data_IF_708753694231
#
_entry.id   IF_708753694231
#
_cell.length_a   1.000
_cell.length_b   1.000
_cell.length_c   1.000
_cell.angle_alpha   90.00
_cell.angle_beta   90.00
_cell.angle_gamma   90.00
#
_symmetry.space_group_name_H-M   'P 1'
#
loop_
_entity.id
_entity.type
_entity.pdbx_description
1 polymer ?
#
# COMPACT_ATOMS: atom_id res chain seq x y z
N UNK A 1 23.68 27.54 -13.10
CA UNK A 1 23.42 25.63 -13.20
C UNK A 1 23.27 25.31 -14.35
N UNK A 2 23.11 24.63 -15.22
CA UNK A 2 23.12 23.73 -15.97
C UNK A 2 21.71 22.51 -15.96
N UNK A 3 21.32 21.99 -16.88
CA UNK A 3 20.36 20.77 -16.73
C UNK A 3 21.06 19.46 -16.48
N UNK A 4 21.03 18.51 -15.53
CA UNK A 4 21.76 17.53 -15.46
C UNK A 4 21.74 16.18 -16.70
N UNK A 5 20.57 16.84 -17.58
CA UNK A 5 20.73 15.25 -18.63
C UNK A 5 21.14 16.61 -19.45
N UNK A 6 20.70 18.18 -19.90
CA UNK A 6 21.34 18.64 -21.05
C UNK A 6 22.55 19.66 -20.52
N UNK A 7 23.54 19.46 -20.49
CA UNK A 7 24.67 20.38 -20.03
C UNK A 7 24.76 21.81 -20.50
N UNK A 8 24.22 21.67 -22.25
CA UNK A 8 24.20 22.80 -22.31
C UNK A 8 22.96 24.23 -22.62
N UNK A 9 21.66 23.12 -21.61
CA UNK A 9 20.63 23.94 -21.44
C UNK A 9 20.67 24.67 -20.08
N UNK A 10 20.65 25.64 -19.69
CA UNK A 10 19.84 26.44 -18.36
C UNK A 10 19.15 25.66 -17.83
N UNK A 11 19.44 25.12 -16.48
CA UNK A 11 17.97 24.85 -15.44
C UNK A 11 17.40 26.00 -14.78
N UNK A 12 15.92 25.90 -15.16
CA UNK A 12 14.70 26.06 -14.60
C UNK A 12 13.95 25.34 -13.65
N UNK A 13 14.38 24.31 -12.98
CA UNK A 13 13.33 24.09 -12.21
C UNK A 13 14.82 23.09 -11.35
N UNK A 14 14.59 22.19 -10.26
CA UNK A 14 15.08 21.57 -9.53
C UNK A 14 14.49 20.12 -9.12
N UNK A 15 15.16 18.78 -8.76
CA UNK A 15 14.80 17.35 -9.16
C UNK A 15 14.46 17.72 -7.49
N UNK A 16 12.62 17.35 -7.04
CA UNK A 16 12.55 17.60 -5.59
C UNK A 16 13.09 16.55 -4.71
N UNK A 17 13.78 15.44 -5.12
CA UNK A 17 14.46 14.55 -4.20
C UNK A 17 16.20 14.67 -3.86
N UNK A 18 16.55 14.92 -5.33
CA UNK A 18 18.16 15.18 -5.18
C UNK A 18 18.58 16.22 -5.45
N UNK A 19 18.11 17.64 -5.83
CA UNK A 19 18.10 19.14 -5.95
C UNK A 19 18.86 19.20 -7.11
N UNK A 20 19.22 18.45 -8.44
CA UNK A 20 19.87 18.73 -9.60
C UNK A 20 18.92 19.40 -10.16
N UNK A 21 19.74 20.56 -11.14
CA UNK A 21 18.64 21.38 -11.82
C UNK A 21 18.65 20.47 -13.25
N UNK A 22 17.22 21.23 -13.85
CA UNK A 22 16.34 20.49 -14.97
C UNK A 22 16.09 21.45 -15.45
N UNK A 23 16.16 20.95 -17.20
CA UNK A 23 15.88 22.26 -18.32
C UNK A 23 14.08 21.70 -18.23
N UNK A 24 13.15 23.28 -18.58
CA UNK A 24 12.11 23.24 -18.99
C UNK A 24 11.20 21.93 -19.66
N UNK A 25 12.30 21.16 -20.37
CA UNK A 25 11.57 19.54 -21.07
C UNK A 25 11.92 18.95 -19.88
N UNK A 26 12.98 18.34 -19.58
CA UNK A 26 13.10 17.56 -18.27
C UNK A 26 12.68 18.24 -17.19
N UNK A 27 11.67 19.26 -16.96
CA UNK A 27 10.83 19.61 -15.48
C UNK A 27 9.62 19.06 -15.89
N UNK A 28 9.18 18.69 -17.06
CA UNK A 28 7.85 19.25 -17.34
C UNK A 28 7.93 17.49 -17.65
N UNK A 29 8.64 16.46 -17.58
CA UNK A 29 8.00 15.25 -18.24
C UNK A 29 7.86 14.23 -17.05
N UNK A 30 7.94 14.78 -15.70
CA UNK A 30 7.91 13.69 -14.60
C UNK A 30 6.91 14.53 -13.69
N UNK A 31 5.66 14.47 -13.09
CA UNK A 31 5.05 14.99 -12.18
C UNK A 31 5.20 14.14 -10.76
N UNK A 32 5.38 14.52 -9.46
CA UNK A 32 6.54 15.77 -9.22
C UNK A 32 7.70 16.15 -9.93
N UNK A 33 8.14 17.30 -9.83
CA UNK A 33 9.17 17.71 -10.47
C UNK A 33 10.70 16.39 -10.08
N UNK A 34 11.00 15.59 -11.29
CA UNK A 34 11.98 14.28 -11.01
C UNK A 34 12.55 14.47 -11.74
N UNK A 35 14.30 13.85 -11.49
CA UNK A 35 15.03 14.07 -13.13
C UNK A 35 14.99 12.59 -13.31
N UNK A 36 14.95 11.63 -14.31
CA UNK A 36 14.84 10.13 -14.83
C UNK A 36 15.60 9.10 -13.67
N UNK A 37 16.56 9.66 -12.76
CA UNK A 37 16.79 8.39 -12.00
C UNK A 37 16.33 8.49 -10.69
N UNK A 38 15.39 9.39 -10.31
CA UNK A 38 14.98 9.51 -9.04
C UNK A 38 13.33 9.29 -9.40
N UNK A 39 12.76 9.66 -10.45
CA UNK A 39 11.56 8.75 -10.99
C UNK A 39 11.65 7.39 -10.74
N UNK A 40 12.73 7.01 -11.76
CA UNK A 40 12.78 5.23 -11.77
C UNK A 40 12.66 4.59 -10.45
N UNK A 41 13.78 5.41 -9.65
CA UNK A 41 13.54 4.98 -8.26
C UNK A 41 12.80 4.64 -7.37
N UNK A 42 11.69 5.75 -7.37
CA UNK A 42 10.61 5.82 -6.62
C UNK A 42 9.51 4.96 -7.35
N UNK A 43 9.40 5.16 -9.00
CA UNK A 43 8.46 3.80 -9.55
C UNK A 43 9.24 2.31 -9.22
N UNK A 44 10.10 1.91 -9.15
CA UNK A 44 10.89 0.73 -8.66
C UNK A 44 10.61 0.50 -7.01
N UNK A 45 10.54 1.62 -6.32
CA UNK A 45 10.32 0.99 -4.64
C UNK A 45 8.40 1.00 -4.34
N UNK A 46 8.14 1.61 -5.20
CA UNK A 46 6.57 1.27 -4.68
C UNK A 46 5.89 0.16 -5.91
N UNK A 47 6.96 -0.56 -6.54
CA UNK A 47 6.46 -1.75 -7.26
C UNK A 47 7.00 -2.60 -6.42
N UNK A 48 7.90 -2.98 -5.55
CA UNK A 48 8.55 -3.98 -4.76
C UNK A 48 7.16 -3.47 -3.37
N UNK A 49 6.83 -2.09 -3.15
CA UNK A 49 6.17 -2.29 -1.97
C UNK A 49 5.00 -2.75 -1.94
N UNK A 50 4.33 -2.70 -3.32
CA UNK A 50 2.89 -2.79 -3.33
C UNK A 50 2.97 -4.49 -3.61
N UNK A 51 4.34 -5.17 -3.90
CA UNK A 51 4.40 -6.75 -4.18
C UNK A 51 4.93 -7.57 -2.97
N UNK A 52 4.87 -6.78 -2.38
CA UNK A 52 5.51 -7.36 -0.89
C UNK A 52 4.30 -7.47 0.22
N UNK A 53 3.06 -6.25 -0.28
CA UNK A 53 1.92 -6.44 0.39
C UNK A 53 0.92 -7.73 -0.39
N UNK A 54 1.36 -7.68 -1.52
CA UNK A 54 0.03 -9.03 -2.43
C UNK A 54 1.00 -10.22 -1.65
N UNK A 55 2.14 -10.24 -1.41
CA UNK A 55 2.88 -11.88 -1.14
C UNK A 55 1.89 -11.91 0.17
N UNK A 56 2.10 -10.86 1.28
CA UNK A 56 1.54 -11.33 2.45
C UNK A 56 0.07 -11.27 2.31
N UNK A 57 -0.53 -10.97 1.66
CA UNK A 57 -2.13 -11.06 1.64
C UNK A 57 -2.54 -12.28 1.15
N UNK A 58 -1.72 -13.28 0.14
CA UNK A 58 -1.70 -14.33 -0.03
C UNK A 58 -1.15 -14.92 0.96
N UNK A 59 -0.03 -14.76 1.48
CA UNK A 59 0.22 -15.58 2.68
C UNK A 59 -0.91 -15.83 3.83
N UNK A 60 -1.18 -15.21 4.20
CA UNK A 60 -2.43 -14.80 5.45
C UNK A 60 -3.51 -15.55 4.55
N UNK A 61 -3.70 -15.54 3.50
CA UNK A 61 -5.09 -16.54 3.10
C UNK A 61 -5.04 -17.58 2.93
N UNK A 62 -3.50 -18.01 2.61
CA UNK A 62 -3.14 -19.17 2.49
C UNK A 62 -3.38 -20.30 3.63
N UNK A 63 -2.62 -19.01 5.22
CA UNK A 63 -2.75 -19.63 5.90
C UNK A 63 -4.04 -20.08 6.70
N UNK A 64 -4.81 -19.05 6.65
CA UNK A 64 -6.68 -18.84 7.14
C UNK A 64 -7.05 -20.15 6.73
N UNK A 65 -6.89 -20.22 5.03
CA UNK A 65 -7.35 -21.48 4.29
C UNK A 65 -7.23 -22.93 5.19
N UNK A 66 -5.65 -22.99 5.48
CA UNK A 66 -5.35 -23.97 5.81
C UNK A 66 -5.98 -24.02 7.52
N UNK A 67 -5.51 -23.09 7.74
CA UNK A 67 -6.17 -23.21 10.06
C UNK A 67 -8.08 -23.51 9.79
N UNK A 68 -8.79 -23.28 8.65
CA UNK A 68 -9.68 -23.56 8.77
C UNK A 68 -10.85 -23.71 10.10
N UNK A 69 -10.88 -22.72 10.55
CA UNK A 69 -11.58 -22.14 11.90
C UNK A 69 -12.71 -21.72 11.49
N UNK A 70 -13.50 -21.35 10.43
CA UNK A 70 -14.93 -21.08 10.09
C UNK A 70 -15.81 -22.58 9.76
N UNK A 71 -14.90 -23.48 9.37
CA UNK A 71 -15.94 -24.79 8.70
C UNK A 71 -16.55 -24.97 10.01
N UNK A 72 -17.87 -25.77 10.14
CA UNK A 72 -18.24 -25.99 10.92
C UNK A 72 -19.27 -26.81 10.58
N UNK A 73 -20.03 -27.86 11.26
CA UNK A 73 -20.31 -29.10 10.96
C UNK A 73 -21.87 -29.08 9.84
N UNK A 74 -22.62 -27.39 10.03
CA UNK A 74 -23.52 -26.83 9.18
C UNK A 74 -22.97 -26.44 7.95
N UNK A 75 -21.85 -26.04 7.49
CA UNK A 75 -21.10 -25.01 6.64
C UNK A 75 -20.36 -25.83 6.47
N UNK A 76 -19.47 -27.10 5.08
CA UNK A 76 -18.46 -27.98 5.51
C UNK A 76 -17.89 -27.33 4.16
N UNK A 77 -17.89 -26.02 3.81
CA UNK A 77 -17.23 -25.40 2.31
C UNK A 77 -16.62 -24.27 3.19
N UNK A 78 -16.61 -23.47 4.30
CA UNK A 78 -16.16 -22.66 4.54
C UNK A 78 -14.77 -22.27 4.52
N UNK A 79 -13.62 -22.97 4.08
CA UNK A 79 -12.25 -23.32 4.33
C UNK A 79 -12.10 -21.76 3.38
N UNK A 80 -12.34 -21.26 2.42
CA UNK A 80 -11.75 -19.82 1.95
C UNK A 80 -12.12 -18.46 2.59
N UNK A 81 -13.16 -19.06 2.95
CA UNK A 81 -14.14 -17.70 4.40
C UNK A 81 -13.04 -17.54 5.23
N UNK A 82 -12.41 -18.52 5.87
CA UNK A 82 -11.50 -18.19 6.97
C UNK A 82 -9.94 -17.95 6.21
N UNK A 83 -9.79 -17.89 4.86
CA UNK A 83 -9.03 -17.31 4.42
C UNK A 83 -9.26 -15.87 4.18
N UNK A 84 -10.11 -15.72 3.59
CA UNK A 84 -10.46 -14.14 3.45
C UNK A 84 -10.70 -13.50 4.84
N UNK A 85 -11.20 -14.06 5.57
CA UNK A 85 -10.90 -13.28 7.46
C UNK A 85 -9.83 -12.77 7.51
N UNK A 86 -9.02 -13.91 7.60
CA UNK A 86 -7.76 -13.72 8.13
C UNK A 86 -6.84 -12.74 7.13
N UNK A 87 -7.03 -12.33 5.96
CA UNK A 87 -6.17 -11.56 4.97
C UNK A 87 -7.01 -10.07 5.09
N UNK A 88 -8.04 -10.07 4.96
CA UNK A 88 -8.70 -8.73 5.33
C UNK A 88 -8.63 -8.24 6.40
N UNK A 89 -8.29 -9.01 7.67
CA UNK A 89 -7.96 -8.60 9.15
C UNK A 89 -6.76 -8.14 8.52
N UNK A 90 -5.78 -8.60 8.37
CA UNK A 90 -4.31 -8.16 8.09
C UNK A 90 -3.86 -6.64 7.23
N UNK A 91 -4.88 -7.08 5.93
CA UNK A 91 -4.94 -5.97 5.22
C UNK A 91 -5.45 -4.53 5.76
N UNK A 92 -6.84 -4.42 6.15
CA UNK A 92 -7.32 -3.54 7.07
C UNK A 92 -6.53 -2.66 8.17
N UNK A 93 -5.70 -3.86 8.93
CA UNK A 93 -4.83 -3.78 10.19
C UNK A 93 -3.42 -2.92 9.61
N UNK A 94 -3.09 -3.06 8.30
CA UNK A 94 -1.78 -2.22 7.85
C UNK A 94 -2.41 -0.92 7.59
N UNK A 95 -3.33 -1.04 6.73
CA UNK A 95 -4.06 0.30 6.27
C UNK A 95 -4.44 1.17 7.51
N UNK A 96 -4.97 1.03 8.04
CA UNK A 96 -5.41 1.74 9.29
C UNK A 96 -3.99 2.35 10.35
N UNK A 97 -2.95 1.70 10.49
CA UNK A 97 -1.89 1.99 10.92
C UNK A 97 -1.23 2.89 10.13
N UNK A 98 -0.99 2.92 8.53
CA UNK A 98 -0.98 3.75 7.80
C UNK A 98 -1.34 5.35 7.20
N UNK A 99 -2.81 4.76 7.68
CA UNK A 99 -4.24 6.38 7.77
C UNK A 99 -4.13 6.85 8.81
N UNK A 100 -3.80 6.06 9.70
CA UNK A 100 -4.36 7.13 11.38
C UNK A 100 -2.90 6.42 11.98
N UNK A 101 -1.80 6.68 12.49
CA UNK A 101 -0.54 6.57 12.95
C UNK A 101 -1.11 6.81 14.82
N UNK A 102 -2.84 6.25 15.17
CA UNK A 102 -2.95 6.39 16.40
C UNK A 102 -2.48 5.18 17.16
N UNK A 103 -1.72 6.40 18.03
CA UNK A 103 -1.05 4.56 18.95
C UNK A 103 -2.41 4.47 20.21
N UNK A 104 -3.35 3.79 20.01
CA UNK A 104 -4.45 3.37 20.89
C UNK A 104 -3.70 2.83 22.43
N UNK A 105 -3.64 3.73 23.06
CA UNK A 105 -3.33 3.17 24.46
C UNK A 105 -4.14 2.68 25.39
N UNK A 106 -4.39 1.19 25.16
CA UNK A 106 -5.25 0.80 26.06
C UNK A 106 -5.55 1.03 27.34
N UNK A 107 -6.61 1.75 28.17
CA UNK A 107 -6.28 3.00 29.44
C UNK A 107 -8.04 2.74 29.75
N UNK A 108 -8.99 2.43 29.14
CA UNK A 108 -10.68 2.94 29.64
C UNK A 108 -11.77 2.06 29.16
N UNK A 109 -12.66 1.46 30.03
CA UNK A 109 -13.92 0.70 29.74
C UNK A 109 -14.58 0.94 28.63
N UNK A 110 -14.92 2.59 28.23
CA UNK A 110 -15.47 2.78 27.22
C UNK A 110 -14.42 2.64 26.12
N UNK A 111 -13.21 2.09 25.86
CA UNK A 111 -12.68 2.17 24.68
C UNK A 111 -12.50 0.45 23.79
N UNK A 112 -13.23 -0.49 24.80
CA UNK A 112 -13.35 -1.43 24.17
C UNK A 112 -14.47 -1.80 23.48
N UNK A 113 -15.51 -1.42 23.47
CA UNK A 113 -16.66 -0.86 22.72
C UNK A 113 -16.86 -0.48 21.31
N UNK A 114 -15.57 0.46 21.49
CA UNK A 114 -15.05 1.15 19.76
C UNK A 114 -14.18 0.09 19.55
N UNK A 115 -13.25 -0.34 19.97
CA UNK A 115 -12.39 -1.62 19.50
C UNK A 115 -13.23 -2.76 18.57
N UNK A 116 -14.38 -2.91 19.31
CA UNK A 116 -14.59 -4.47 18.46
C UNK A 116 -15.73 -3.88 17.33
N UNK A 117 -15.93 -2.96 17.54
CA UNK A 117 -16.67 -1.85 15.80
C UNK A 117 -15.66 -1.59 15.47
N UNK A 118 -14.47 -1.28 15.88
CA UNK A 118 -13.30 -0.49 14.76
C UNK A 118 -13.19 -2.06 14.04
N UNK A 119 -12.82 -3.20 14.60
CA UNK A 119 -12.41 -4.42 14.20
C UNK A 119 -13.20 -5.00 13.18
N UNK A 120 -14.47 -4.57 13.15
CA UNK A 120 -15.58 -5.25 12.29
C UNK A 120 -15.58 -4.08 10.98
N UNK A 121 -15.39 -2.90 11.03
CA UNK A 121 -15.03 -2.18 9.83
C UNK A 121 -13.81 -2.51 9.28
N UNK A 122 -12.62 -3.27 10.27
CA UNK A 122 -11.44 -3.20 9.49
C UNK A 122 -11.69 -4.63 8.40
N UNK A 123 -12.35 -5.54 8.43
CA UNK A 123 -13.14 -6.85 7.71
C UNK A 123 -13.84 -6.38 6.68
N UNK A 124 -14.42 -4.78 6.99
CA UNK A 124 -15.08 -4.65 5.69
C UNK A 124 -14.24 -3.83 4.80
N UNK A 125 -13.62 -3.31 5.01
CA UNK A 125 -12.53 -2.56 4.68
C UNK A 125 -11.11 -3.04 3.87
N UNK A 126 -11.15 -4.08 4.75
CA UNK A 126 -9.58 -5.19 4.39
C UNK A 126 -10.02 -5.99 2.92
N UNK A 127 -11.58 -5.91 2.19
CA UNK A 127 -10.75 -6.47 0.88
C UNK A 127 -11.09 -5.68 0.33
N UNK A 128 -11.59 -3.96 0.13
CA UNK A 128 -11.40 -2.93 -0.57
C UNK A 128 -9.90 -2.55 -0.56
N UNK A 129 -9.16 -2.88 0.34
CA UNK A 129 -7.31 -2.35 0.68
C UNK A 129 -6.95 -3.34 -0.06
N UNK A 130 -7.21 -4.79 -0.69
CA UNK A 130 -6.68 -5.59 -1.11
C UNK A 130 -6.59 -5.38 -3.17
N UNK A 131 -8.34 -5.01 -3.29
CA UNK A 131 -7.82 -4.21 -4.60
C UNK A 131 -7.61 -2.82 -4.88
N UNK A 132 -7.02 -2.45 -4.35
CA UNK A 132 -6.63 -0.90 -4.44
C UNK A 132 -5.01 -0.94 -4.20
N UNK A 133 -4.49 -2.06 -3.35
CA UNK A 133 -3.11 -2.43 -4.20
C UNK A 133 -3.02 -3.08 -5.24
N UNK A 134 -3.74 -3.94 -5.60
CA UNK A 134 -3.33 -4.75 -7.02
C UNK A 134 -4.04 -3.69 -7.71
N UNK A 135 -5.13 -2.82 -8.00
CA UNK A 135 -4.75 -1.02 -8.64
C UNK A 135 -3.50 -0.74 -8.59
N UNK A 136 -3.08 -0.24 -7.56
CA UNK A 136 -2.11 0.61 -7.48
C UNK A 136 -0.87 -0.48 -8.39
N UNK A 137 -0.80 -1.59 -7.88
CA UNK A 137 0.20 -2.60 -8.40
C UNK A 137 0.46 -2.38 -9.80
N UNK A 138 -1.15 -2.57 -10.66
CA UNK A 138 -1.05 -2.68 -12.09
C UNK A 138 -1.01 -1.17 -12.76
N UNK A 139 -1.00 -0.71 -11.90
CA UNK A 139 -0.81 1.05 -12.31
C UNK A 139 0.89 1.58 -12.56
N UNK A 140 1.49 0.97 -11.56
CA UNK A 140 2.78 1.27 -11.37
C UNK A 140 3.63 0.48 -12.39
N UNK A 141 3.22 -0.82 -13.18
CA UNK A 141 3.77 -1.25 -14.08
C UNK A 141 3.11 -0.78 -15.55
N UNK A 142 2.16 -0.12 -15.61
CA UNK A 142 1.85 0.67 -16.48
C UNK A 142 2.47 2.24 -17.03
N UNK A 143 2.65 2.64 -15.96
CA UNK A 143 3.95 3.95 -15.70
C UNK A 143 5.05 3.61 -16.49
#
# INVERSE_FOLDING_TARGET
MNCFNHTQEPAVAQCSDCGKGLCPECAARYQPILCSPCYKKRKDRAIWDNLYYLILYTAFFVIGYKLDFMTTKRMPDMQWMSGYVLMAFWAGYVFINKVLPWKMTAGTTGQWNFYYVFKFLLYLVGGFVVLWTVYKFIRALRQ
#
